data_IF_242091714725
#
_entry.id   IF_242091714725
#
_cell.length_a   1.000
_cell.length_b   1.000
_cell.length_c   1.000
_cell.angle_alpha   90.00
_cell.angle_beta   90.00
_cell.angle_gamma   90.00
#
_symmetry.space_group_name_H-M   'P 1'
#
loop_
_entity.id
_entity.type
_entity.pdbx_description
1 polymer ?
#
# COMPACT_ATOMS: atom_id res chain seq x y z
N UNK A 1 -26.09 -18.12 -9.96
CA UNK A 1 -25.55 -16.86 -9.89
C UNK A 1 -23.73 -16.21 -10.18
N UNK A 2 -23.54 -15.61 -11.32
CA UNK A 2 -23.00 -15.50 -12.49
C UNK A 2 -21.21 -14.83 -12.08
N UNK A 3 -21.23 -13.97 -11.02
CA UNK A 3 -20.38 -12.68 -10.80
C UNK A 3 -19.40 -13.51 -10.19
N UNK A 4 -17.85 -13.75 -10.46
CA UNK A 4 -16.97 -14.01 -9.56
C UNK A 4 -16.57 -13.02 -8.38
N UNK A 5 -16.32 -13.40 -6.72
CA UNK A 5 -15.79 -12.52 -6.28
C UNK A 5 -14.61 -11.77 -6.24
N UNK A 6 -13.55 -12.07 -7.18
CA UNK A 6 -12.56 -11.47 -7.67
C UNK A 6 -12.42 -10.13 -8.74
N UNK A 7 -13.51 -10.04 -9.37
CA UNK A 7 -13.95 -9.68 -10.58
C UNK A 7 -15.28 -8.75 -9.59
N UNK A 8 -15.77 -8.26 -8.68
CA UNK A 8 -16.57 -7.60 -7.68
C UNK A 8 -14.60 -6.39 -7.07
N UNK A 9 -13.97 -7.22 -6.51
CA UNK A 9 -12.87 -6.22 -6.01
C UNK A 9 -11.99 -5.71 -7.25
N UNK A 10 -11.81 -6.46 -8.47
CA UNK A 10 -11.08 -5.28 -9.76
C UNK A 10 -11.96 -4.64 -9.94
N UNK A 11 -13.55 -4.76 -10.20
CA UNK A 11 -14.12 -3.57 -10.74
C UNK A 11 -14.16 -2.02 -9.26
N UNK A 12 -13.81 -3.00 -8.25
CA UNK A 12 -13.75 -1.72 -7.24
C UNK A 12 -12.72 -1.37 -7.44
N UNK A 13 -11.29 -1.86 -7.70
CA UNK A 13 -10.40 -0.74 -7.80
C UNK A 13 -9.94 0.43 -9.53
N UNK A 14 -10.89 -0.28 -10.28
CA UNK A 14 -10.72 0.67 -11.50
C UNK A 14 -11.60 2.15 -11.13
N UNK A 15 -12.17 1.76 -10.17
CA UNK A 15 -12.62 3.55 -9.71
C UNK A 15 -11.54 4.19 -9.04
N UNK A 16 -10.73 3.61 -8.16
CA UNK A 16 -9.63 4.04 -7.34
C UNK A 16 -8.42 4.62 -9.13
N UNK A 17 -8.41 3.48 -9.54
CA UNK A 17 -7.26 3.61 -10.90
C UNK A 17 -7.99 4.70 -12.00
N UNK A 18 -9.29 5.28 -11.64
CA UNK A 18 -10.17 5.98 -12.21
C UNK A 18 -9.71 7.74 -11.97
N UNK A 19 -9.68 7.47 -10.28
CA UNK A 19 -9.39 8.71 -9.27
C UNK A 19 -7.98 9.00 -9.62
N UNK A 20 -7.18 8.07 -9.92
CA UNK A 20 -6.11 8.23 -9.61
C UNK A 20 -5.26 9.25 -10.67
N UNK A 21 -5.94 8.48 -12.71
CA UNK A 21 -5.80 9.45 -13.65
C UNK A 21 -6.48 11.17 -13.70
N UNK A 22 -7.61 10.45 -12.87
CA UNK A 22 -8.09 12.28 -12.37
C UNK A 22 -7.14 13.35 -11.69
N UNK A 23 -6.52 12.71 -10.71
CA UNK A 23 -5.03 12.99 -10.08
C UNK A 23 -3.83 13.38 -10.98
N UNK A 24 -3.37 12.96 -11.57
CA UNK A 24 -3.07 12.59 -12.65
C UNK A 24 -3.13 14.18 -13.69
N UNK A 25 -4.25 14.87 -13.98
CA UNK A 25 -4.56 15.73 -14.76
C UNK A 25 -4.63 16.82 -14.24
N UNK A 26 -5.66 16.80 -12.72
CA UNK A 26 -6.03 18.05 -12.29
C UNK A 26 -4.85 18.30 -11.32
N UNK A 27 -3.67 17.68 -10.83
CA UNK A 27 -2.60 18.00 -9.91
C UNK A 27 -1.55 16.68 -9.60
N UNK A 28 -1.02 17.26 -10.68
CA UNK A 28 0.24 15.51 -11.36
C UNK A 28 1.40 16.37 -9.80
N UNK A 29 0.99 17.32 -9.53
CA UNK A 29 2.56 17.94 -8.54
C UNK A 29 2.03 17.97 -6.91
N UNK A 30 0.82 17.83 -6.78
CA UNK A 30 0.61 17.45 -5.40
C UNK A 30 0.63 18.56 -4.66
N UNK A 31 0.34 19.52 -4.70
CA UNK A 31 0.08 20.88 -4.18
C UNK A 31 -0.79 22.03 -4.66
N UNK A 32 -1.73 21.61 -5.98
CA UNK A 32 -2.67 22.59 -6.54
C UNK A 32 -4.20 22.36 -6.22
N UNK A 33 -5.01 22.79 -5.87
CA UNK A 33 -6.25 22.67 -5.76
C UNK A 33 -6.83 22.83 -7.19
N UNK A 34 -8.17 21.01 -6.95
CA UNK A 34 -8.95 20.87 -8.06
C UNK A 34 -9.98 21.55 -8.00
N UNK A 35 -10.53 21.25 -9.30
CA UNK A 35 -12.09 21.82 -9.10
C UNK A 35 -12.66 20.81 -7.89
N UNK A 36 -14.01 21.58 -7.27
CA UNK A 36 -14.54 20.71 -6.00
C UNK A 36 -15.20 19.09 -6.81
N UNK A 37 -15.48 19.14 -7.75
CA UNK A 37 -15.73 17.90 -8.01
C UNK A 37 -15.31 16.79 -8.57
N UNK A 38 -13.74 16.97 -8.39
CA UNK A 38 -13.09 15.68 -8.59
C UNK A 38 -12.61 15.42 -7.09
N UNK A 39 -12.50 16.64 -6.26
CA UNK A 39 -12.53 15.60 -4.62
C UNK A 39 -14.05 15.10 -4.63
N UNK A 40 -15.05 15.04 -4.50
CA UNK A 40 -15.97 14.30 -5.10
C UNK A 40 -16.10 12.88 -5.45
N UNK A 41 -15.48 12.99 -6.68
CA UNK A 41 -15.44 11.51 -7.19
C UNK A 41 -14.28 10.95 -6.68
N UNK A 42 -13.28 11.28 -6.08
CA UNK A 42 -12.64 10.77 -5.45
C UNK A 42 -13.16 10.47 -4.19
N UNK A 43 -14.08 10.61 -3.48
CA UNK A 43 -14.75 10.53 -2.17
C UNK A 43 -15.44 9.42 -2.94
N UNK A 44 -16.29 9.24 -4.14
CA UNK A 44 -17.05 8.37 -4.45
C UNK A 44 -16.45 6.88 -4.77
N UNK A 45 -15.40 7.43 -5.44
CA UNK A 45 -14.44 5.69 -6.10
C UNK A 45 -14.11 5.70 -5.00
N UNK A 46 -13.61 5.64 -3.81
CA UNK A 46 -13.11 4.90 -2.58
C UNK A 46 -14.11 4.46 -1.81
N UNK A 47 -15.04 4.98 -1.99
CA UNK A 47 -16.64 4.44 -0.90
C UNK A 47 -17.20 3.29 -2.06
N UNK A 48 -16.86 3.91 -3.19
CA UNK A 48 -17.37 2.60 -4.26
C UNK A 48 -16.58 1.25 -4.20
N UNK A 49 -14.81 1.77 -3.87
CA UNK A 49 -13.53 0.11 -3.75
C UNK A 49 -14.45 -0.65 -2.71
N UNK A 50 -14.14 0.60 -1.43
CA UNK A 50 -14.51 -0.45 -0.30
C UNK A 50 -15.71 -1.06 -0.03
N UNK A 51 -17.22 -0.79 -0.99
CA UNK A 51 -18.12 -1.42 -0.69
C UNK A 51 -17.67 -2.75 -1.48
N UNK A 52 -17.25 -2.62 -2.80
CA UNK A 52 -16.90 -3.87 -3.61
C UNK A 52 -16.32 -4.83 -2.71
N UNK A 53 -15.08 -4.60 -2.31
CA UNK A 53 -14.13 -5.42 -1.72
C UNK A 53 -14.75 -5.67 -0.47
N UNK A 54 -15.75 -5.01 0.28
CA UNK A 54 -16.76 -5.79 1.30
C UNK A 54 -17.59 -6.88 1.08
N UNK A 55 -17.81 -6.46 -0.41
CA UNK A 55 -19.11 -7.53 -0.78
C UNK A 55 -18.47 -8.58 -1.78
N UNK A 56 -17.45 -8.52 -2.10
CA UNK A 56 -16.44 -10.06 -2.48
C UNK A 56 -17.07 -11.50 -1.57
N UNK A 57 -16.22 -11.10 -0.21
CA UNK A 57 -16.29 -11.98 0.36
C UNK A 57 -17.78 -12.55 1.02
N UNK A 58 -18.96 -11.85 1.05
CA UNK A 58 -19.69 -12.00 1.19
C UNK A 58 -20.63 -13.22 -0.28
N UNK A 59 -19.84 -12.76 -1.33
CA UNK A 59 -20.08 -13.01 -2.57
C UNK A 59 -19.60 -14.43 -2.90
N UNK A 60 -18.56 -14.25 -2.25
CA UNK A 60 -17.47 -15.69 -2.45
C UNK A 60 -18.27 -16.49 -1.15
N UNK A 61 -18.80 -16.17 -0.39
CA UNK A 61 -19.61 -16.97 0.69
C UNK A 61 -20.93 -18.16 -0.10
N UNK A 62 -21.13 -17.05 -0.80
CA UNK A 62 -22.79 -17.11 -1.04
C UNK A 62 -22.24 -18.19 -2.62
N UNK A 63 -21.43 -17.74 -3.38
CA UNK A 63 -21.45 -18.74 -4.35
C UNK A 63 -20.57 -19.83 -4.14
N UNK A 64 -20.35 -20.14 -2.97
CA UNK A 64 -19.13 -21.20 -2.39
C UNK A 64 -18.08 -21.49 -2.79
N UNK A 65 -17.61 -19.98 -3.29
CA UNK A 65 -16.02 -20.03 -4.10
C UNK A 65 -14.82 -19.42 -3.00
N UNK A 66 -15.15 -19.12 -1.66
CA UNK A 66 -14.28 -19.22 -0.61
C UNK A 66 -12.90 -19.93 -1.14
N UNK A 67 -11.77 -19.15 -1.22
CA UNK A 67 -10.52 -19.95 -1.09
C UNK A 67 -9.26 -19.06 -1.22
N UNK A 68 -8.39 -19.57 -1.38
CA UNK A 68 -7.07 -18.91 -1.16
C UNK A 68 -6.75 -18.16 -2.58
N UNK A 69 -6.99 -18.36 -3.39
CA UNK A 69 -7.25 -17.05 -4.75
C UNK A 69 -8.43 -15.94 -4.29
N UNK A 70 -8.94 -16.06 -3.70
CA UNK A 70 -9.85 -14.87 -3.31
C UNK A 70 -8.69 -13.68 -2.38
N UNK A 71 -8.37 -14.64 -1.42
CA UNK A 71 -7.33 -13.78 -0.26
C UNK A 71 -6.47 -13.12 -0.80
N UNK A 72 -5.46 -14.16 -1.40
CA UNK A 72 -4.36 -13.73 -2.79
C UNK A 72 -5.21 -12.46 -3.60
N UNK A 73 -5.65 -12.34 -4.12
CA UNK A 73 -6.19 -11.54 -5.26
C UNK A 73 -7.11 -10.14 -4.16
N UNK A 74 -7.77 -10.14 -3.22
CA UNK A 74 -8.12 -9.23 -2.46
C UNK A 74 -6.98 -8.39 -1.69
N UNK A 75 -6.14 -9.24 -1.01
CA UNK A 75 -5.12 -8.66 -0.78
C UNK A 75 -4.05 -8.17 -1.61
N UNK A 76 -3.87 -8.80 -2.70
CA UNK A 76 -2.52 -7.53 -4.09
C UNK A 76 -3.25 -7.13 -4.13
N UNK A 77 -4.61 -6.43 -4.39
CA UNK A 77 -5.57 -5.08 -4.83
C UNK A 77 -4.99 -4.21 -4.28
N UNK A 78 -6.02 -4.62 -2.84
CA UNK A 78 -5.22 -3.29 -1.36
C UNK A 78 -3.80 -3.09 -1.28
N UNK A 79 -2.93 -4.23 -1.58
CA UNK A 79 -1.57 -3.62 -1.22
C UNK A 79 -1.32 -2.28 -2.52
N UNK A 80 -1.41 -2.68 -3.96
CA UNK A 80 -2.10 -1.46 -5.11
C UNK A 80 -2.50 0.13 -4.62
N UNK A 81 -3.80 -0.53 -4.41
CA UNK A 81 -4.83 0.48 -3.91
C UNK A 81 -3.71 1.28 -2.76
N UNK A 82 -3.39 1.21 -1.67
CA UNK A 82 -2.65 1.64 -0.98
C UNK A 82 -1.82 2.52 -1.30
N UNK A 83 -1.18 2.31 -2.26
CA UNK A 83 0.11 3.37 -2.90
C UNK A 83 -0.89 4.21 -3.41
N UNK A 84 -1.89 4.33 -4.52
CA UNK A 84 -2.52 5.16 -5.18
C UNK A 84 -3.21 6.06 -3.95
N UNK A 85 -4.21 5.38 -3.61
CA UNK A 85 -5.13 6.20 -2.36
C UNK A 85 -3.82 7.12 -1.27
N UNK A 86 -2.47 6.81 -1.23
CA UNK A 86 -1.25 7.51 -0.63
C UNK A 86 -1.41 8.59 -1.50
N UNK A 87 -1.38 8.65 -2.98
CA UNK A 87 -0.81 10.06 -4.01
C UNK A 87 -3.00 10.67 -3.55
N UNK A 88 -3.73 9.87 -4.08
CA UNK A 88 -4.69 10.66 -4.15
C UNK A 88 -4.97 11.59 -2.64
N UNK A 89 -4.65 11.20 -1.51
CA UNK A 89 -5.02 11.65 -0.21
C UNK A 89 -3.59 13.01 -0.15
N UNK A 90 -2.47 12.41 -0.43
CA UNK A 90 -1.29 13.92 -0.84
C UNK A 90 -2.00 14.85 -1.41
N UNK A 91 -2.46 14.67 -3.01
CA UNK A 91 -2.86 15.77 -3.68
C UNK A 91 -4.47 16.45 -2.53
N UNK A 92 -5.07 15.72 -1.90
CA UNK A 92 -6.64 16.32 -1.40
C UNK A 92 -6.07 17.28 -0.43
N UNK A 93 -4.58 17.34 0.26
CA UNK A 93 -3.75 17.76 0.98
C UNK A 93 -3.16 19.21 1.03
N UNK A 94 -2.67 19.06 -0.37
CA UNK A 94 -1.85 19.76 -0.90
C UNK A 94 -0.37 19.67 -0.62
N UNK A 95 -0.04 18.53 -0.02
CA UNK A 95 1.74 17.83 0.55
C UNK A 95 2.20 18.42 -0.22
N UNK A 96 2.34 18.03 -1.85
CA UNK A 96 3.17 18.59 -2.89
C UNK A 96 4.05 17.05 -2.62
N UNK A 97 4.62 17.55 -4.04
CA UNK A 97 5.87 16.23 -4.18
C UNK A 97 7.33 16.65 -2.69
N UNK A 98 6.63 16.53 -1.61
CA UNK A 98 7.75 16.84 -0.31
C UNK A 98 7.94 15.71 0.66
N UNK A 99 8.66 15.78 1.38
CA UNK A 99 8.83 15.01 2.62
C UNK A 99 7.72 14.80 3.31
N UNK A 100 6.51 15.75 3.46
CA UNK A 100 4.90 15.03 3.71
C UNK A 100 4.21 14.09 3.22
N UNK A 101 4.66 14.15 1.65
CA UNK A 101 4.14 12.76 0.87
C UNK A 101 4.64 11.56 1.08
N UNK A 102 6.16 11.88 1.16
CA UNK A 102 7.03 10.83 1.34
C UNK A 102 6.62 10.08 3.06
N UNK A 103 6.44 10.47 3.99
CA UNK A 103 5.95 10.13 5.43
C UNK A 103 4.76 9.64 5.23
N UNK A 104 3.88 10.72 4.62
CA UNK A 104 2.41 9.52 4.40
C UNK A 104 2.50 8.54 3.44
N UNK A 105 3.41 8.08 2.51
CA UNK A 105 3.07 7.19 1.98
C UNK A 105 3.59 5.95 2.80
N UNK A 106 4.94 5.93 3.41
CA UNK A 106 5.81 5.52 4.74
C UNK A 106 4.54 4.52 5.34
N UNK A 107 4.13 5.75 6.25
CA UNK A 107 2.55 5.56 7.24
C UNK A 107 2.04 4.85 6.89
N UNK A 108 1.15 4.46 5.57
CA UNK A 108 -0.17 3.41 5.05
C UNK A 108 0.72 2.45 4.82
N UNK A 109 2.17 2.35 3.62
CA UNK A 109 2.55 1.39 3.37
C UNK A 109 3.20 0.64 4.27
N UNK A 110 3.76 1.16 5.62
CA UNK A 110 4.41 0.60 6.42
C UNK A 110 2.78 -0.45 7.34
N UNK A 111 2.08 0.72 7.55
CA UNK A 111 0.97 -0.27 8.30
C UNK A 111 0.52 -1.45 7.66
N UNK A 112 0.16 -1.58 6.48
CA UNK A 112 -0.19 -2.61 5.83
C UNK A 112 0.42 -3.89 5.70
N UNK A 113 2.09 -3.39 5.59
CA UNK A 113 2.77 -4.48 5.57
C UNK A 113 3.03 -5.02 6.97
N UNK A 114 2.66 -4.73 7.91
CA UNK A 114 2.43 -4.45 9.30
C UNK A 114 1.87 -5.73 10.10
N UNK A 115 0.06 -5.27 9.30
CA UNK A 115 -0.95 -6.18 9.40
C UNK A 115 -0.64 -7.47 8.64
N UNK A 116 -0.43 -7.26 7.13
CA UNK A 116 0.25 -8.45 6.62
C UNK A 116 0.87 -9.40 7.45
N UNK A 117 1.76 -8.89 7.50
CA UNK A 117 3.34 -9.52 8.63
C UNK A 117 2.21 -9.96 10.09
N UNK A 118 1.88 -9.30 10.49
CA UNK A 118 1.14 -9.71 12.01
C UNK A 118 0.13 -11.02 11.74
N UNK A 119 -0.80 -11.38 10.34
CA UNK A 119 -1.42 -12.32 9.81
C UNK A 119 -0.35 -13.04 9.37
N UNK A 120 0.21 -13.33 8.87
CA UNK A 120 1.52 -14.26 8.22
C UNK A 120 1.52 -15.28 9.85
N UNK A 121 1.78 -14.52 10.55
CA UNK A 121 2.43 -14.89 11.89
C UNK A 121 0.92 -15.83 13.36
N UNK A 122 -0.36 -15.04 13.20
CA UNK A 122 -1.01 -15.24 13.77
C UNK A 122 -2.04 -16.58 13.37
N UNK A 123 -1.90 -16.20 11.76
CA UNK A 123 -3.13 -16.94 11.33
C UNK A 123 -4.22 -16.57 10.96
N UNK A 124 -4.20 -14.76 11.12
CA UNK A 124 -5.67 -14.48 11.65
C UNK A 124 -5.45 -13.21 11.56
N UNK A 125 -6.04 -12.88 10.48
CA UNK A 125 -6.57 -11.24 9.83
C UNK A 125 -7.10 -10.47 11.65
N UNK A 126 -6.66 -10.16 12.33
CA UNK A 126 -6.96 -9.44 13.98
C UNK A 126 -7.43 -8.26 13.23
N UNK A 127 -8.74 -7.46 12.82
CA UNK A 127 -9.38 -6.31 12.74
C UNK A 127 -9.68 -5.67 14.16
N UNK A 128 -8.95 -4.40 14.72
CA UNK A 128 -9.38 -3.70 15.61
C UNK A 128 -11.03 -3.27 15.31
N UNK A 129 -11.53 -2.61 16.85
CA UNK A 129 -12.97 -2.77 16.68
C UNK A 129 -13.17 -0.70 16.00
N UNK A 130 -11.84 -0.35 15.86
CA UNK A 130 -11.64 0.71 14.77
C UNK A 130 -9.87 0.09 13.89
N UNK A 131 -10.60 -0.16 13.04
CA UNK A 131 -9.65 -0.47 11.76
C UNK A 131 -9.53 0.11 10.21
N UNK A 132 -8.70 -0.01 9.80
CA UNK A 132 -7.92 0.83 8.34
C UNK A 132 -8.97 0.45 7.26
N UNK A 133 -9.50 -0.65 7.38
CA UNK A 133 -9.94 -1.35 5.94
C UNK A 133 -11.96 -0.92 6.06
N UNK A 134 -12.29 -0.15 7.22
CA UNK A 134 -13.53 0.45 7.55
C UNK A 134 -13.52 1.89 8.30
N UNK A 135 -13.03 2.16 9.16
CA UNK A 135 -13.10 3.47 9.63
C UNK A 135 -12.45 4.39 9.22
N UNK A 136 -10.53 3.80 8.37
CA UNK A 136 -9.86 4.42 8.02
C UNK A 136 -10.01 5.01 6.45
N UNK A 137 -10.88 4.33 5.67
CA UNK A 137 -11.36 4.91 4.73
C UNK A 137 -12.60 5.24 4.23
N UNK A 138 -13.29 5.08 5.28
CA UNK A 138 -14.66 6.17 5.37
C UNK A 138 -14.25 7.52 6.21
N UNK A 139 -12.89 7.57 7.10
CA UNK A 139 -12.59 8.72 7.44
C UNK A 139 -11.67 9.60 6.16
N UNK A 140 -11.13 8.94 5.02
CA UNK A 140 -10.89 9.23 3.81
C UNK A 140 -11.68 10.29 3.24
N UNK A 141 -13.32 9.01 2.69
CA UNK A 141 -14.28 9.40 2.16
C UNK A 141 -14.63 10.96 2.64
N UNK A 142 -15.01 10.71 3.89
CA UNK A 142 -15.16 12.36 4.51
C UNK A 142 -14.00 13.06 3.88
N UNK A 143 -12.86 13.05 4.69
CA UNK A 143 -12.03 14.29 3.92
C UNK A 143 -11.95 14.39 2.72
N UNK A 144 -12.08 13.86 1.91
CA UNK A 144 -12.47 14.13 0.38
C UNK A 144 -13.50 14.64 -0.39
N UNK A 145 -14.79 14.37 0.57
CA UNK A 145 -15.49 15.14 0.31
C UNK A 145 -15.64 16.63 1.20
N UNK A 146 -15.30 17.03 2.39
CA UNK A 146 -15.00 18.07 2.79
C UNK A 146 -13.78 19.07 1.99
N UNK A 147 -12.81 18.07 1.42
CA UNK A 147 -12.13 19.03 0.15
C UNK A 147 -13.00 19.70 -0.55
N UNK A 148 -13.62 19.03 -1.44
CA UNK A 148 -14.31 19.42 -2.01
C UNK A 148 -15.38 20.63 -1.24
N UNK A 149 -16.15 20.04 -0.46
CA UNK A 149 -16.90 21.46 0.29
C UNK A 149 -16.31 22.62 0.87
N UNK A 150 -15.02 22.74 1.37
CA UNK A 150 -14.23 23.64 2.03
C UNK A 150 -13.56 24.56 0.47
N UNK A 151 -14.15 24.11 -0.83
CA UNK A 151 -13.41 24.68 -1.76
C UNK A 151 -11.74 24.67 -2.60
N UNK A 152 -11.15 23.70 -1.29
CA UNK A 152 -10.25 22.80 -2.12
C UNK A 152 -9.01 22.55 -1.09
N UNK A 153 -8.11 21.80 -1.34
CA UNK A 153 -6.89 21.19 -0.70
C UNK A 153 -6.25 22.23 0.55
N UNK A 154 -6.14 23.60 -0.16
CA UNK A 154 -5.24 24.26 0.36
C UNK A 154 -6.08 25.01 1.65
N UNK A 155 -7.23 24.67 1.96
CA UNK A 155 -7.91 25.00 3.18
C UNK A 155 -7.15 23.84 4.60
N UNK A 156 -6.64 22.53 4.14
CA UNK A 156 -5.74 22.06 4.92
C UNK A 156 -4.48 22.50 5.84
N UNK A 157 -4.02 23.45 4.56
CA UNK A 157 -2.79 24.38 5.34
C UNK A 157 -3.21 25.95 6.01
N UNK A 158 -4.46 25.59 6.48
CA UNK A 158 -4.77 26.57 7.39
C UNK A 158 -4.42 26.57 8.84
N UNK A 159 -3.95 27.34 9.71
CA UNK A 159 -3.70 27.01 11.46
C UNK A 159 -5.09 26.59 12.26
N UNK A 160 -5.10 25.28 12.92
CA UNK A 160 -6.09 24.92 13.48
C UNK A 160 -6.63 25.72 14.34
N UNK A 161 -5.63 26.41 15.22
CA UNK A 161 -6.31 27.06 16.39
C UNK A 161 -6.80 28.31 15.44
N UNK A 162 -6.02 28.77 14.27
CA UNK A 162 -7.53 30.11 13.96
C UNK A 162 -8.59 29.73 13.35
N UNK A 163 -8.25 28.57 12.66
CA UNK A 163 -9.47 28.21 11.86
C UNK A 163 -11.08 27.55 12.59
N UNK A 164 -10.52 27.21 14.20
CA UNK A 164 -11.21 27.00 15.66
C UNK A 164 -11.82 28.63 16.34
N UNK A 165 -11.13 29.73 15.96
CA UNK A 165 -11.70 30.74 16.37
C UNK A 165 -10.90 31.08 17.78
N UNK A 166 -9.76 30.67 18.06
CA UNK A 166 -9.34 30.19 19.47
C UNK A 166 -7.79 31.79 19.58
N UNK A 167 -8.65 32.71 20.52
CA UNK A 167 -7.91 34.10 20.44
C UNK A 167 -6.48 33.68 20.88
N UNK A 168 -5.43 34.70 19.89
CA UNK A 168 -4.11 34.42 20.59
C UNK A 168 -3.46 35.13 22.25
N UNK A 169 -4.61 35.48 22.30
CA UNK A 169 -4.56 36.09 24.29
C UNK A 169 -4.31 35.36 24.94
N UNK A 170 -4.42 34.18 24.41
CA UNK A 170 -4.11 32.79 25.48
C UNK A 170 -2.44 32.37 25.60
N UNK A 171 -1.93 33.36 25.44
CA UNK A 171 -0.10 32.87 24.91
C UNK A 171 0.11 31.93 24.98
N UNK A 172 -0.44 31.20 23.69
CA UNK A 172 -0.17 29.71 23.04
C UNK A 172 1.37 30.31 22.25
N UNK A 173 1.98 29.85 22.22
CA UNK A 173 3.52 29.75 21.55
C UNK A 173 3.14 29.48 20.05
N UNK A 174 3.98 30.91 19.57
CA UNK A 174 3.89 30.83 18.16
C UNK A 174 3.77 29.43 17.13
N UNK A 175 4.63 29.09 17.78
CA UNK A 175 4.78 27.82 16.90
C UNK A 175 4.07 26.59 16.59
N UNK A 176 3.03 26.40 18.15
CA UNK A 176 2.16 25.59 17.86
C UNK A 176 0.81 26.20 17.82
N UNK A 177 0.58 27.98 17.56
CA UNK A 177 -0.42 28.74 16.92
C UNK A 177 -0.36 28.49 15.15
N UNK A 178 1.12 28.60 15.13
CA UNK A 178 1.21 28.31 13.30
C UNK A 178 1.02 27.09 12.47
N UNK A 179 1.03 25.55 13.68
CA UNK A 179 -0.07 24.23 13.14
C UNK A 179 -1.12 24.70 12.45
N UNK A 180 -1.18 23.96 11.12
CA UNK A 180 -1.89 23.46 9.91
C UNK A 180 -2.52 22.00 10.49
N UNK A 181 -3.51 22.03 10.11
CA UNK A 181 -4.32 20.84 9.91
C UNK A 181 -3.51 19.71 8.95
N UNK A 182 -2.91 20.02 8.07
CA UNK A 182 -1.77 18.87 7.63
C UNK A 182 -0.62 18.75 8.55
N UNK A 183 -0.13 19.37 9.63
CA UNK A 183 0.76 18.95 10.34
C UNK A 183 0.01 18.33 11.19
N UNK A 184 -0.84 18.38 12.23
CA UNK A 184 -1.28 17.78 12.66
C UNK A 184 -1.92 16.42 12.72
N UNK A 185 -2.37 16.16 10.99
CA UNK A 185 -2.78 15.23 10.34
C UNK A 185 -1.63 14.26 10.46
N UNK A 186 -0.51 14.49 9.84
CA UNK A 186 0.77 13.76 9.49
C UNK A 186 1.32 13.41 11.11
N UNK A 187 1.32 14.48 12.17
CA UNK A 187 1.58 13.94 13.44
C UNK A 187 0.60 12.99 14.21
N UNK A 188 -0.45 12.92 13.95
CA UNK A 188 -1.37 11.96 14.59
C UNK A 188 -1.31 10.67 13.82
N UNK A 189 -1.05 10.79 12.45
CA UNK A 189 -0.89 9.43 11.94
C UNK A 189 0.89 8.53 11.96
N UNK A 190 1.02 9.42 12.32
CA UNK A 190 2.79 8.75 13.05
C UNK A 190 2.46 7.80 14.55
N UNK A 191 1.88 8.61 15.32
CA UNK A 191 1.33 8.20 16.25
C UNK A 191 0.87 6.65 16.25
N UNK A 192 -0.52 6.68 15.47
CA UNK A 192 -1.26 5.77 15.47
C UNK A 192 -0.42 4.48 14.28
N UNK A 193 0.61 4.79 13.66
CA UNK A 193 1.18 3.90 12.88
C UNK A 193 2.06 3.49 14.01
N UNK A 194 2.50 4.10 14.42
CA UNK A 194 3.89 3.66 15.62
C UNK A 194 2.65 2.59 16.56
N UNK A 195 2.01 3.25 17.09
CA UNK A 195 0.94 2.36 17.78
C UNK A 195 0.66 0.82 17.42
N UNK A 196 -0.26 1.03 16.36
CA UNK A 196 -0.75 -0.10 15.72
C UNK A 196 0.96 -1.27 15.46
N UNK A 197 1.97 -0.74 14.96
CA UNK A 197 2.85 -1.47 14.75
C UNK A 197 3.55 -2.19 16.35
N UNK A 198 3.50 -1.44 17.02
CA UNK A 198 3.51 -2.12 18.56
C UNK A 198 2.62 -3.17 19.24
N UNK A 199 1.28 -3.07 18.71
CA UNK A 199 0.27 -3.77 18.52
C UNK A 199 0.24 -4.92 18.29
N UNK A 200 0.33 -4.94 16.70
CA UNK A 200 0.90 -5.92 16.12
C UNK A 200 2.09 -6.97 16.38
N UNK A 201 2.99 -6.45 16.50
CA UNK A 201 4.41 -6.87 17.47
C UNK A 201 3.92 -7.91 18.65
N UNK A 202 3.47 -6.75 19.61
CA UNK A 202 2.89 -7.85 21.04
C UNK A 202 1.86 -9.23 21.06
N UNK A 203 1.08 -9.18 19.65
CA UNK A 203 -0.10 -10.00 19.39
C UNK A 203 0.84 -10.97 18.61
N UNK A 204 1.67 -10.75 17.27
CA UNK A 204 2.75 -11.65 17.01
C UNK A 204 3.66 -12.74 18.00
N UNK A 205 3.90 -11.81 19.20
CA UNK A 205 4.74 -12.39 20.10
C UNK A 205 4.14 -12.84 21.31
N UNK A 206 2.73 -12.55 21.55
CA UNK A 206 1.68 -13.37 22.09
C UNK A 206 1.46 -14.71 21.44
N UNK A 207 1.11 -14.86 20.04
CA UNK A 207 0.41 -15.95 19.74
C UNK A 207 1.69 -17.26 19.36
N UNK A 208 2.99 -16.63 19.18
CA UNK A 208 4.09 -17.34 19.12
C UNK A 208 4.51 -18.33 20.25
N UNK A 209 4.15 -17.48 21.52
CA UNK A 209 4.32 -17.90 22.82
C UNK A 209 3.40 -19.28 23.23
N UNK A 210 2.14 -18.34 22.76
CA UNK A 210 1.38 -19.55 22.81
C UNK A 210 1.37 -21.29 22.22
N UNK A 211 1.84 -20.89 21.30
CA UNK A 211 2.75 -22.35 20.51
C UNK A 211 3.82 -22.98 20.82
N UNK A 212 4.85 -22.09 22.00
CA UNK A 212 6.26 -22.40 22.18
C UNK A 212 6.90 -22.46 21.26
N UNK A 213 6.79 -21.23 20.23
CA UNK A 213 7.79 -21.02 19.17
C UNK A 213 8.71 -20.07 19.84
N UNK A 214 9.89 -19.61 19.30
CA UNK A 214 10.58 -18.61 19.29
C UNK A 214 10.39 -16.95 19.07
N UNK A 215 9.83 -16.03 20.36
CA UNK A 215 8.71 -15.21 19.83
C UNK A 215 9.85 -13.88 19.06
N UNK A 216 11.04 -14.04 19.24
CA UNK A 216 12.06 -12.90 18.89
C UNK A 216 12.28 -12.91 17.46
N UNK A 217 12.66 -14.07 17.10
CA UNK A 217 12.82 -14.60 15.66
C UNK A 217 11.71 -13.82 14.41
N UNK A 218 10.20 -13.95 14.76
CA UNK A 218 8.96 -13.34 14.03
C UNK A 218 9.60 -11.52 13.60
N UNK A 219 10.28 -10.74 14.83
CA UNK A 219 10.58 -9.72 14.68
C UNK A 219 11.53 -9.66 13.29
N UNK A 220 12.26 -10.24 13.33
CA UNK A 220 13.38 -9.89 11.90
C UNK A 220 12.50 -9.78 10.66
N UNK A 221 11.34 -10.24 10.59
CA UNK A 221 10.47 -9.87 9.29
C UNK A 221 10.12 -8.72 9.16
N UNK A 222 10.06 -7.42 10.36
CA UNK A 222 10.38 -5.98 10.13
C UNK A 222 11.51 -5.75 9.51
N UNK A 223 12.61 -6.17 9.73
CA UNK A 223 13.81 -5.56 9.20
C UNK A 223 14.45 -5.49 7.05
N UNK A 224 13.15 -6.20 7.03
CA UNK A 224 12.75 -5.92 5.22
C UNK A 224 11.87 -4.76 4.87
N UNK A 225 11.05 -4.60 5.51
CA UNK A 225 10.75 -3.56 5.25
C UNK A 225 11.08 -2.11 6.20
N UNK A 226 12.06 -1.33 7.01
CA UNK A 226 12.66 -0.41 7.55
C UNK A 226 14.08 -0.70 6.52
N UNK A 227 14.69 -1.74 6.31
CA UNK A 227 15.61 -1.75 5.09
C UNK A 227 15.18 -1.12 4.21
N UNK A 228 14.32 -1.24 3.27
CA UNK A 228 13.89 -1.20 1.88
C UNK A 228 13.48 0.78 1.69
N UNK A 229 12.98 1.08 2.93
CA UNK A 229 12.52 2.35 3.83
C UNK A 229 13.56 3.33 3.98
N UNK A 230 14.32 2.70 4.67
CA UNK A 230 15.72 3.17 4.48
C UNK A 230 16.59 3.22 3.44
N UNK A 231 16.37 2.38 1.95
CA UNK A 231 16.77 2.93 1.16
C UNK A 231 16.50 4.18 0.49
N UNK A 232 14.87 3.73 0.10
CA UNK A 232 14.15 4.70 -0.56
C UNK A 232 14.22 6.13 0.03
N UNK A 233 14.36 5.81 1.64
CA UNK A 233 14.51 7.78 2.02
C UNK A 233 15.91 7.92 1.69
N UNK A 234 17.01 7.05 1.86
CA UNK A 234 18.37 7.62 1.46
C UNK A 234 18.29 7.82 -0.15
N UNK A 235 17.85 7.00 -1.14
CA UNK A 235 17.96 7.54 -2.44
C UNK A 235 17.44 8.92 -2.58
N UNK A 236 16.13 9.32 -2.45
CA UNK A 236 15.34 10.48 -2.62
C UNK A 236 15.83 11.83 -1.23
N UNK A 237 17.05 11.44 -0.23
CA UNK A 237 17.63 12.53 0.02
C UNK A 237 18.78 12.62 -0.91
N UNK A 238 19.27 11.56 -1.24
CA UNK A 238 20.78 11.77 -2.16
C UNK A 238 19.98 12.20 -3.84
N UNK A 239 18.63 12.20 -4.31
CA UNK A 239 18.64 12.34 -5.79
C UNK A 239 17.14 13.88 -5.18
N UNK A 240 17.64 15.08 -4.90
CA UNK A 240 16.47 15.71 -4.74
C UNK A 240 15.48 16.11 -6.12
N UNK A 241 15.81 16.01 -6.89
CA UNK A 241 15.07 16.22 -8.31
C UNK A 241 14.35 15.11 -8.42
N UNK A 242 14.04 14.04 -7.92
CA UNK A 242 13.53 12.79 -8.11
C UNK A 242 12.34 12.50 -7.11
N UNK A 243 12.69 13.48 -5.83
CA UNK A 243 11.63 13.81 -4.64
C UNK A 243 10.92 15.05 -4.80
N UNK A 244 11.41 16.26 -5.62
CA UNK A 244 10.58 17.69 -5.83
C UNK A 244 10.03 17.69 -7.36
N UNK A 245 10.59 16.64 -8.62
CA UNK A 245 9.98 16.35 -9.40
C UNK A 245 9.15 15.50 -10.09
N UNK A 246 9.47 14.12 -9.95
CA UNK A 246 9.47 12.78 -10.05
C UNK A 246 8.72 12.09 -9.29
N UNK A 247 8.03 12.16 -7.72
CA UNK A 247 7.86 11.56 -6.72
C UNK A 247 6.86 10.71 -6.90
N UNK A 248 5.54 11.35 -7.69
CA UNK A 248 4.46 10.50 -8.00
C UNK A 248 4.99 8.98 -9.18
N UNK A 249 6.00 9.04 -9.93
CA UNK A 249 6.12 7.54 -10.36
C UNK A 249 6.93 7.38 -9.67
N UNK A 250 8.03 7.66 -8.53
CA UNK A 250 8.59 6.92 -7.69
C UNK A 250 7.87 6.92 -6.96
N UNK A 251 6.64 6.98 -5.71
CA UNK A 251 5.98 6.16 -5.19
C UNK A 251 5.25 5.66 -5.59
N UNK A 252 4.59 5.11 -7.09
CA UNK A 252 4.45 3.61 -7.70
C UNK A 252 5.37 2.79 -7.64
N UNK A 253 6.30 3.08 -8.19
CA UNK A 253 7.66 2.06 -7.85
C UNK A 253 7.54 1.64 -6.58
N UNK A 254 7.77 2.41 -5.20
CA UNK A 254 7.82 1.80 -4.08
C UNK A 254 6.83 1.37 -3.35
N UNK A 255 5.23 1.63 -3.77
CA UNK A 255 4.08 0.88 -4.15
C UNK A 255 4.54 -0.30 -4.71
N UNK A 256 4.87 -0.70 -5.73
CA UNK A 256 4.98 -1.95 -6.15
C UNK A 256 6.17 -2.79 -5.23
N UNK A 257 7.05 -2.42 -5.41
CA UNK A 257 8.11 -3.10 -4.03
C UNK A 257 7.52 -3.35 -2.81
N UNK A 258 6.55 -2.80 -1.97
CA UNK A 258 5.65 -3.06 -0.68
C UNK A 258 4.29 -4.11 -1.36
N UNK A 259 3.88 -3.84 -2.46
CA UNK A 259 3.04 -5.12 -3.27
C UNK A 259 3.68 -6.11 -3.44
N UNK A 260 4.95 -6.12 -3.49
CA UNK A 260 5.52 -7.55 -4.15
C UNK A 260 5.72 -7.92 -2.73
N UNK A 261 6.35 -7.14 -1.83
CA UNK A 261 6.51 -7.75 -0.45
C UNK A 261 5.19 -8.62 0.16
N UNK A 262 4.41 -8.33 0.23
CA UNK A 262 2.71 -8.44 0.59
C UNK A 262 2.45 -9.78 -0.38
N UNK A 263 2.66 -9.63 -1.52
CA UNK A 263 1.98 -10.52 -1.93
C UNK A 263 2.95 -11.96 -1.74
N UNK A 264 4.06 -12.12 -1.50
CA UNK A 264 4.64 -12.67 -1.18
C UNK A 264 4.55 -13.48 -0.01
N UNK A 265 4.46 -12.64 1.08
CA UNK A 265 3.94 -12.96 2.42
C UNK A 265 3.09 -13.47 2.27
N UNK A 266 1.58 -13.28 1.76
CA UNK A 266 0.40 -13.69 1.37
C UNK A 266 0.64 -15.10 0.89
N UNK A 267 1.36 -15.16 -0.22
CA UNK A 267 1.44 -16.25 -0.80
C UNK A 267 1.86 -17.42 0.25
N UNK A 268 3.12 -16.87 1.05
CA UNK A 268 3.79 -18.29 1.94
C UNK A 268 2.85 -18.22 2.77
N UNK A 269 1.94 -17.26 3.37
CA UNK A 269 0.85 -17.25 4.33
C UNK A 269 0.40 -18.66 4.22
N UNK A 270 -0.61 -18.74 2.59
CA UNK A 270 -1.58 -19.86 1.85
C UNK A 270 -0.73 -21.17 1.95
N UNK A 271 0.50 -20.98 1.60
CA UNK A 271 1.13 -22.61 1.09
C UNK A 271 2.05 -22.71 2.06
N UNK A 272 1.89 -22.18 3.48
CA UNK A 272 2.29 -22.64 4.29
C UNK A 272 4.21 -22.79 4.48
N UNK A 273 4.77 -21.49 3.45
CA UNK A 273 6.18 -21.52 3.33
C UNK A 273 6.81 -20.60 4.51
N UNK A 274 8.29 -20.79 4.27
CA UNK A 274 9.17 -19.97 5.45
C UNK A 274 8.87 -18.69 4.77
N UNK A 275 9.09 -17.43 5.89
CA UNK A 275 8.49 -16.17 5.51
C UNK A 275 9.97 -15.54 4.28
N UNK A 276 9.03 -14.77 3.74
CA UNK A 276 10.16 -14.19 3.15
C UNK A 276 10.61 -12.58 3.09
N UNK A 277 12.20 -13.35 3.44
CA UNK A 277 13.02 -11.95 3.80
C UNK A 277 13.69 -10.74 3.20
N UNK A 278 13.26 -11.49 1.79
CA UNK A 278 14.06 -10.86 0.42
C UNK A 278 13.07 -10.28 -0.70
N UNK A 279 13.40 -9.10 -1.12
CA UNK A 279 13.09 -8.45 -2.25
C UNK A 279 13.89 -7.49 -3.13
N UNK A 280 13.74 -8.60 -4.32
CA UNK A 280 14.64 -8.43 -5.27
C UNK A 280 14.77 -6.53 -6.25
N UNK A 281 13.48 -6.26 -6.20
CA UNK A 281 13.31 -5.04 -6.23
C UNK A 281 13.54 -3.60 -5.26
N UNK A 282 14.55 -4.19 -4.24
CA UNK A 282 15.25 -3.33 -3.03
C UNK A 282 16.70 -3.39 -4.14
N UNK A 283 16.88 -4.42 -4.82
CA UNK A 283 18.23 -4.17 -5.19
C UNK A 283 18.65 -2.58 -6.06
N UNK A 284 17.48 -2.72 -7.15
CA UNK A 284 18.29 -1.29 -8.01
C UNK A 284 18.23 0.33 -7.30
N UNK A 285 17.78 0.15 -6.16
CA UNK A 285 17.55 1.04 -5.22
C UNK A 285 18.73 1.32 -4.90
N UNK A 286 19.53 -0.64 -4.12
CA UNK A 286 20.99 -0.13 -3.49
C UNK A 286 21.78 0.10 -4.52
N UNK A 287 21.67 0.05 -5.67
CA UNK A 287 22.48 0.39 -6.49
C UNK A 287 22.34 1.88 -7.05
N UNK A 288 21.59 2.71 -7.04
CA UNK A 288 21.07 4.23 -7.00
C UNK A 288 21.77 4.67 -6.01
N UNK A 289 21.52 4.21 -5.11
CA UNK A 289 22.74 4.70 -3.54
C UNK A 289 23.64 4.93 -3.71
N UNK A 290 24.46 3.17 -3.77
CA UNK A 290 26.06 3.26 -4.31
C UNK A 290 26.42 4.65 -5.22
N UNK A 291 25.74 4.20 -6.34
CA UNK A 291 25.75 5.34 -7.21
C UNK A 291 25.91 6.77 -7.22
N UNK A 292 25.59 7.43 -6.30
CA UNK A 292 24.73 8.67 -5.98
C UNK A 292 25.90 9.00 -4.43
N UNK A 293 26.37 8.08 -4.06
CA UNK A 293 27.66 8.23 -2.79
C UNK A 293 28.85 8.58 -3.86
N UNK A 294 29.18 8.19 -4.38
CA UNK A 294 30.75 8.42 -5.59
C UNK A 294 31.17 9.80 -5.41
N UNK A 295 30.33 10.43 -5.94
CA UNK A 295 30.71 11.79 -6.83
C UNK A 295 30.49 12.48 -5.19
N UNK A 296 29.45 12.17 -4.22
CA UNK A 296 29.33 13.01 -3.16
C UNK A 296 30.74 13.09 -1.81
N UNK A 297 31.15 11.67 -2.17
CA UNK A 297 32.32 11.44 -1.00
C UNK A 297 33.62 11.86 -1.82
N UNK A 298 33.60 12.20 -3.30
CA UNK A 298 34.31 12.99 -4.20
C UNK A 298 34.78 14.42 -3.33
N UNK A 299 33.55 14.67 -3.38
CA UNK A 299 33.33 16.46 -3.10
C UNK A 299 33.90 16.81 -1.50
N UNK A 300 32.98 16.02 -0.49
CA UNK A 300 33.57 16.24 0.65
C UNK A 300 34.47 15.19 1.37
N UNK A 301 34.74 14.77 0.90
CA UNK A 301 35.95 13.89 1.91
C UNK A 301 37.26 13.37 1.10
N UNK A 302 37.25 13.92 -0.23
CA UNK A 302 38.04 14.17 -0.96
C UNK A 302 38.27 13.25 -2.48
N UNK A 303 39.31 13.69 -3.23
CA UNK A 303 39.25 12.92 -5.08
C UNK A 303 39.32 11.26 -4.93
N UNK A 304 40.41 11.16 -3.85
CA UNK A 304 40.68 9.65 -3.88
C UNK A 304 39.73 8.85 -3.07
N UNK A 305 38.21 9.24 -2.34
CA UNK A 305 37.51 8.54 -1.68
C UNK A 305 36.21 8.17 -2.11
N UNK A 306 35.94 8.53 -3.57
CA UNK A 306 34.91 8.12 -4.39
C UNK A 306 35.10 7.54 -5.76
N UNK A 307 33.84 7.26 -6.28
CA UNK A 307 33.92 6.93 -7.95
C UNK A 307 33.23 7.69 -8.98
N UNK A 308 33.44 7.63 -10.28
CA UNK A 308 32.56 8.60 -11.37
C UNK A 308 30.94 8.02 -11.00
N UNK A 309 30.06 8.96 -11.22
CA UNK A 309 28.41 8.33 -11.22
C UNK A 309 28.22 7.27 -12.44
N UNK A 310 27.73 6.33 -12.84
CA UNK A 310 27.57 5.58 -13.83
C UNK A 310 26.44 6.28 -14.09
N UNK A 311 25.33 6.49 -13.40
CA UNK A 311 23.95 6.78 -13.76
C UNK A 311 24.01 8.04 -14.43
N UNK A 312 25.27 9.08 -14.05
CA UNK A 312 25.42 10.46 -13.80
C UNK A 312 24.75 11.55 -13.34
N UNK A 313 24.32 12.23 -13.72
CA UNK A 313 23.59 13.46 -13.37
C UNK A 313 21.98 13.72 -14.22
N UNK A 314 20.85 14.44 -13.52
CA UNK A 314 19.79 14.46 -13.73
C UNK A 314 18.85 13.91 -14.83
N UNK A 315 19.11 13.86 -16.11
CA UNK A 315 18.30 13.41 -17.29
C UNK A 315 18.22 11.63 -16.90
N UNK A 316 19.34 11.32 -16.76
CA UNK A 316 20.38 9.90 -16.57
C UNK A 316 19.52 8.82 -15.38
N UNK A 317 19.44 9.61 -14.04
CA UNK A 317 18.94 9.55 -12.43
C UNK A 317 17.39 9.75 -13.35
N UNK A 318 16.60 10.36 -13.52
CA UNK A 318 14.90 10.13 -14.07
C UNK A 318 14.73 9.35 -14.81
N UNK A 319 15.29 9.02 -15.74
CA UNK A 319 15.21 7.76 -16.70
C UNK A 319 15.62 6.02 -15.98
N UNK A 320 17.07 6.10 -15.11
CA UNK A 320 17.14 5.13 -14.31
C UNK A 320 15.85 4.76 -13.30
N UNK A 321 15.33 5.85 -12.50
CA UNK A 321 13.68 6.02 -11.65
C UNK A 321 12.92 5.15 -12.88
N UNK A 322 12.24 5.69 -13.76
CA UNK A 322 11.65 5.09 -14.83
C UNK A 322 11.39 3.62 -14.67
N UNK A 323 13.13 3.14 -15.47
CA UNK A 323 13.50 1.81 -15.84
C UNK A 323 13.48 1.16 -14.39
N UNK A 324 13.42 1.49 -13.10
CA UNK A 324 13.27 0.71 -12.23
C UNK A 324 11.61 0.46 -11.83
N UNK A 325 10.69 1.82 -12.09
CA UNK A 325 9.51 1.32 -12.32
C UNK A 325 9.06 0.33 -12.86
N UNK A 326 9.83 0.49 -14.15
CA UNK A 326 9.39 -0.29 -16.08
C UNK A 326 10.11 -2.13 -14.83
N UNK A 327 10.92 -1.95 -14.41
CA UNK A 327 11.32 -3.39 -13.83
C UNK A 327 10.35 -4.26 -12.80
N UNK A 328 10.15 -3.26 -11.82
CA UNK A 328 8.84 -3.21 -11.16
C UNK A 328 7.41 -4.02 -11.21
N UNK A 329 7.07 -3.05 -12.00
CA UNK A 329 5.96 -3.47 -12.60
C UNK A 329 6.16 -5.12 -13.52
N UNK A 330 7.09 -5.19 -14.17
CA UNK A 330 7.07 -6.37 -14.54
C UNK A 330 7.50 -7.74 -13.90
N UNK A 331 8.27 -7.76 -13.02
CA UNK A 331 8.17 -8.43 -11.87
C UNK A 331 7.23 -8.91 -10.91
N UNK A 332 6.75 -7.48 -10.78
CA UNK A 332 5.45 -7.82 -9.92
C UNK A 332 4.04 -8.56 -10.68
N UNK A 333 3.99 -7.99 -11.98
CA UNK A 333 3.07 -8.44 -13.18
C UNK A 333 3.74 -9.94 -13.08
N UNK A 334 4.74 -10.70 -13.36
CA UNK A 334 5.04 -11.20 -13.85
C UNK A 334 4.66 -12.60 -12.66
N UNK A 335 5.03 -12.04 -11.31
CA UNK A 335 4.52 -13.07 -9.89
C UNK A 335 3.19 -12.97 -9.95
N UNK A 336 2.41 -11.79 -10.52
CA UNK A 336 1.12 -12.23 -10.20
C UNK A 336 0.33 -13.20 -11.01
N UNK A 337 0.85 -13.30 -12.06
CA UNK A 337 0.10 -13.89 -13.33
C UNK A 337 0.78 -15.56 -13.15
N UNK A 338 1.76 -15.40 -12.33
CA UNK A 338 2.76 -16.91 -11.94
C UNK A 338 1.82 -17.95 -10.57
N UNK A 339 1.24 -16.80 -10.06
CA UNK A 339 1.07 -17.14 -8.73
C UNK A 339 -0.54 -18.10 -8.91
N UNK A 340 -1.66 -16.58 -9.85
CA UNK A 340 -2.94 -16.96 -9.87
C UNK A 340 -2.96 -18.01 -10.96
N UNK A 341 -2.20 -18.29 -11.66
CA UNK A 341 -2.34 -19.39 -13.27
C UNK A 341 -2.19 -21.05 -12.19
N UNK A 342 -0.85 -20.85 -11.54
CA UNK A 342 -0.31 -21.86 -10.59
C UNK A 342 -1.50 -22.30 -9.75
N UNK A 343 -2.84 -21.34 -8.51
CA UNK A 343 -3.50 -21.36 -8.18
C UNK A 343 -4.65 -21.80 -9.04
N UNK A 344 -5.15 -21.55 -10.41
CA UNK A 344 -6.38 -21.55 -10.97
C UNK A 344 -6.23 -23.14 -11.53
N UNK A 345 -4.76 -23.30 -11.94
CA UNK A 345 -4.72 -24.59 -12.84
C UNK A 345 -4.88 -25.87 -11.80
N UNK A 346 -4.41 -25.27 -10.64
CA UNK A 346 -4.22 -26.74 -8.87
C UNK A 346 -5.36 -26.95 -8.71
N UNK A 347 -6.08 -25.81 -8.56
CA UNK A 347 -7.96 -25.91 -8.05
C UNK A 347 -8.29 -25.74 -9.12
N UNK A 348 -8.37 -26.06 -10.32
CA UNK A 348 -9.46 -26.56 -11.37
C UNK A 348 -10.49 -24.88 -11.34
N UNK A 349 -10.21 -24.02 -11.44
CA UNK A 349 -10.94 -22.79 -11.27
C UNK A 349 -10.18 -21.94 -12.12
N UNK A 350 -11.21 -20.66 -12.18
CA UNK A 350 -10.97 -19.27 -13.15
C UNK A 350 -11.13 -18.22 -12.41
N UNK A 351 -10.03 -17.07 -12.55
CA UNK A 351 -10.32 -16.21 -11.34
C UNK A 351 -11.12 -14.96 -11.37
N UNK A 352 -11.52 -14.90 -13.22
CA UNK A 352 -12.24 -13.76 -13.23
C UNK A 352 -13.74 -14.23 -13.70
N UNK A 353 -13.92 -15.41 -12.92
CA UNK A 353 -15.51 -16.00 -13.63
C UNK A 353 -15.48 -17.19 -13.14
N UNK A 354 -17.32 -17.75 -12.73
CA UNK A 354 -16.78 -19.12 -11.94
C UNK A 354 -17.20 -20.61 -13.06
N UNK A 355 -15.89 -21.04 -12.84
CA UNK A 355 -16.39 -22.42 -13.81
C UNK A 355 -16.88 -23.39 -13.58
N UNK A 356 -17.35 -23.38 -12.17
CA UNK A 356 -18.04 -24.69 -11.66
C UNK A 356 -19.34 -23.46 -10.76
N UNK A 357 -20.18 -23.25 -11.13
CA UNK A 357 -21.71 -22.74 -10.56
C UNK A 357 -22.33 -23.99 -9.51
N UNK A 358 -22.24 -23.35 -8.34
CA UNK A 358 -22.96 -24.06 -7.47
C UNK A 358 -24.55 -24.01 -7.66
N UNK A 359 -25.31 -24.77 -7.75
CA UNK A 359 -26.94 -25.59 -8.34
C UNK A 359 -27.31 -26.09 -6.71
N UNK A 360 -28.00 -24.93 -6.41
CA UNK A 360 -29.05 -26.11 -5.19
C UNK A 360 -29.64 -27.36 -5.39
N UNK A 361 -28.94 -28.22 -4.71
CA UNK A 361 -29.81 -29.77 -5.05
C UNK A 361 -29.22 -30.68 -5.85
N UNK A 362 -28.13 -30.56 -6.79
CA UNK A 362 -27.33 -31.33 -7.53
C UNK A 362 -26.14 -32.18 -6.20
N UNK A 363 -25.95 -31.80 -5.24
CA UNK A 363 -25.26 -32.45 -4.57
C UNK A 363 -25.19 -34.07 -3.96
N UNK A 364 -26.68 -34.12 -4.51
CA UNK A 364 -27.21 -35.68 -4.01
C UNK A 364 -26.66 -36.79 -4.87
N UNK A 365 -26.42 -36.16 -5.99
CA UNK A 365 -26.07 -37.52 -7.52
C UNK A 365 -24.47 -37.87 -7.76
N UNK A 366 -23.74 -37.01 -7.25
CA UNK A 366 -22.18 -37.03 -7.54
C UNK A 366 -21.54 -38.22 -6.81
N UNK A 367 -22.03 -38.34 -5.35
CA UNK A 367 -21.39 -39.20 -4.74
C UNK A 367 -21.69 -41.06 -4.87
N UNK A 368 -22.67 -40.83 -6.05
CA UNK A 368 -22.18 -42.40 -6.26
C UNK A 368 -21.10 -43.13 -7.35
N UNK A 369 -20.69 -42.21 -7.43
CA UNK A 369 -19.98 -42.81 -9.12
C UNK A 369 -18.08 -42.77 -8.56
N UNK A 370 -17.63 -42.25 -7.42
CA UNK A 370 -16.02 -42.13 -7.04
C UNK A 370 -15.70 -42.94 -6.50
N UNK A 371 -15.74 -44.52 -6.34
CA UNK A 371 -15.18 -45.33 -5.29
C UNK A 371 -14.43 -46.36 -6.46
N UNK A 372 -13.25 -45.66 -6.89
CA UNK A 372 -11.91 -46.66 -7.67
C UNK A 372 -10.76 -45.86 -7.68
N UNK A 373 -9.81 -45.58 -7.48
CA UNK A 373 -8.48 -45.25 -7.69
C UNK A 373 -7.96 -45.34 -6.50
N UNK A 374 -7.38 -46.65 -5.78
CA UNK A 374 -6.51 -46.73 -4.92
C UNK A 374 -4.88 -46.75 -5.69
N UNK A 375 -3.80 -45.83 -5.37
CA UNK A 375 -2.35 -46.29 -5.86
C UNK A 375 -2.10 -46.37 -4.42
N UNK A 376 -1.27 -47.69 -4.85
CA UNK A 376 0.06 -48.17 -3.94
C UNK A 376 0.84 -47.60 -4.49
#
# INVERSE_FOLDING_TARGET
MWMAPNLITLSGFMFVVANFLTLLWYNPTLDQDCPPWVYYSWAAGLFIYQTFDAVDGSQARRTRQSGPLGELFDHGVDALNTSLECLIFAASQNMGQSWFTVLSVFGSLATFYVQTWEEYHTKTLTLGIINGPVEGILALVLVYALTGFMGGASFWHQSVLTTLGVPKSLGIPEALYGLSFTHCYLAQGTIVMVYNTVESARNVIKARRARGDRSRGALLGLVPLFGTWFLVASYLYLQPLIRTQHLVPFVMFAGIVNAYSVGQMITAHLVKLDFPYWNILALPLGWGIIDSLGPILKEHVGWASGWPSALGDDVYQVAFMFCMLGTAAGVYGSFVVDVIVTICDYLDIWCLTIKHPYVEGEEHTASGGANGKKLN
#
